data_IF_895518519818
#
_entry.id   IF_895518519818
#
_cell.length_a   1.000
_cell.length_b   1.000
_cell.length_c   1.000
_cell.angle_alpha   90.00
_cell.angle_beta   90.00
_cell.angle_gamma   90.00
#
_symmetry.space_group_name_H-M   'P 1'
#
loop_
_entity.id
_entity.type
_entity.pdbx_description
1 polymer ?
#
# COMPACT_ATOMS: atom_id res chain seq x y z
N UNK A 1 4.40 5.16 4.36
CA UNK A 1 4.67 3.80 3.38
C UNK A 1 5.52 4.07 2.50
N UNK A 2 6.00 3.06 2.42
CA UNK A 2 7.58 2.52 1.63
C UNK A 2 7.49 1.75 1.05
N UNK A 3 8.00 1.87 -0.35
CA UNK A 3 8.02 0.76 -1.19
C UNK A 3 9.41 0.55 -1.76
N UNK A 4 10.19 -0.38 -1.37
CA UNK A 4 11.91 -0.41 -2.12
C UNK A 4 12.22 -1.04 -3.48
N UNK A 5 11.15 -0.93 -4.18
CA UNK A 5 11.34 -1.46 -5.40
C UNK A 5 11.24 -0.66 -6.39
N UNK A 6 11.11 0.32 -6.06
CA UNK A 6 11.01 1.74 -7.32
C UNK A 6 11.87 2.89 -7.37
N UNK A 7 12.04 3.03 -8.95
CA UNK A 7 13.08 4.64 -8.97
C UNK A 7 11.72 5.57 -8.72
N UNK A 8 10.35 5.51 -8.45
CA UNK A 8 9.60 6.35 -8.27
C UNK A 8 9.48 7.22 -6.93
N UNK A 9 9.19 8.19 -6.51
CA UNK A 9 9.33 8.47 -5.26
C UNK A 9 7.22 9.07 -5.13
N UNK A 10 6.89 8.32 -4.26
CA UNK A 10 5.53 8.36 -4.12
C UNK A 10 5.13 9.03 -2.66
N UNK A 11 3.89 9.93 -3.09
CA UNK A 11 3.68 10.97 -1.94
C UNK A 11 2.03 10.60 -1.89
N UNK A 12 1.37 10.24 -0.50
CA UNK A 12 0.05 10.04 -0.82
C UNK A 12 -0.62 11.23 -0.68
N UNK A 13 -1.48 11.33 -1.14
CA UNK A 13 -2.03 13.09 -1.95
C UNK A 13 -2.93 13.49 -0.52
N UNK A 14 -3.57 12.71 0.52
CA UNK A 14 -4.38 12.94 1.51
C UNK A 14 -3.95 11.70 2.25
N UNK A 15 -4.44 12.04 3.59
CA UNK A 15 -4.60 11.47 4.93
C UNK A 15 -4.54 10.22 4.38
N UNK A 16 -3.96 9.14 4.76
CA UNK A 16 -4.12 7.82 4.39
C UNK A 16 -4.99 7.27 5.61
N UNK A 17 -6.04 6.80 4.97
CA UNK A 17 -6.98 6.04 5.57
C UNK A 17 -7.17 4.64 5.55
N UNK A 18 -7.83 3.75 5.94
CA UNK A 18 -7.74 2.33 6.62
C UNK A 18 -8.75 2.30 4.87
N UNK A 19 -7.88 2.09 3.94
CA UNK A 19 -8.55 1.67 2.52
C UNK A 19 -7.59 0.53 1.49
N UNK A 20 -8.34 0.17 0.85
CA UNK A 20 -7.29 -0.62 0.32
C UNK A 20 -6.83 -0.05 -0.89
N UNK A 21 -7.02 1.16 -1.58
CA UNK A 21 -6.88 2.07 -2.90
C UNK A 21 -6.99 3.37 -2.06
N UNK A 22 -5.71 4.37 -2.79
CA UNK A 22 -5.74 5.50 -2.17
C UNK A 22 -4.93 6.44 -3.62
N UNK A 23 -4.98 7.00 -3.74
CA UNK A 23 -4.14 8.41 -5.04
C UNK A 23 -2.91 8.70 -4.20
N UNK A 24 -1.93 8.75 -5.13
CA UNK A 24 -0.60 9.14 -4.87
C UNK A 24 -0.23 10.19 -5.84
N UNK A 25 0.68 10.82 -5.52
CA UNK A 25 1.60 11.62 -6.61
C UNK A 25 2.84 10.99 -6.90
N UNK A 26 2.90 9.90 -8.32
CA UNK A 26 4.31 9.35 -8.31
C UNK A 26 5.37 10.49 -9.06
N UNK A 27 6.73 10.08 -8.76
CA UNK A 27 7.75 11.46 -9.69
C UNK A 27 8.87 10.21 -9.60
N UNK A 28 9.03 10.03 -10.94
CA UNK A 28 10.21 9.36 -11.25
C UNK A 28 11.45 10.22 -11.19
N UNK A 29 12.64 9.53 -10.51
CA UNK A 29 13.49 10.06 -10.26
C UNK A 29 14.34 9.93 -10.95
N UNK A 30 14.45 9.62 -12.36
CA UNK A 30 15.52 9.37 -13.37
C UNK A 30 15.21 10.85 -14.45
N UNK A 31 13.89 11.27 -14.80
CA UNK A 31 13.02 11.97 -15.76
C UNK A 31 12.70 13.21 -15.09
N UNK A 32 12.25 13.15 -13.37
CA UNK A 32 11.62 14.42 -12.93
C UNK A 32 9.89 14.26 -13.52
N UNK A 33 9.23 13.23 -14.35
CA UNK A 33 8.12 13.08 -14.40
C UNK A 33 7.28 12.86 -13.70
N UNK A 34 6.22 13.49 -13.41
CA UNK A 34 5.26 13.23 -12.11
C UNK A 34 3.74 13.06 -12.64
N UNK A 35 3.07 12.63 -12.06
CA UNK A 35 1.37 11.90 -12.17
C UNK A 35 0.54 12.02 -11.13
N UNK A 36 -0.53 12.05 -10.33
CA UNK A 36 -1.27 10.91 -10.06
C UNK A 36 -1.77 9.94 -10.40
N UNK A 37 -1.94 9.11 -9.14
CA UNK A 37 -2.66 7.87 -10.20
C UNK A 37 -2.93 6.80 -9.14
N UNK A 38 -4.11 5.88 -8.76
CA UNK A 38 -4.26 4.93 -7.88
C UNK A 38 -3.40 3.89 -7.78
N UNK A 39 -2.81 3.74 -6.25
CA UNK A 39 -2.39 2.54 -5.73
C UNK A 39 -3.22 1.75 -5.36
N UNK A 40 -3.12 0.21 -4.86
CA UNK A 40 -3.50 -0.76 -4.24
C UNK A 40 -2.58 -1.14 -3.12
N UNK A 41 -2.83 -0.69 -2.14
CA UNK A 41 -2.73 -1.58 -0.50
C UNK A 41 -1.97 -2.75 -0.51
N UNK A 42 -1.08 -3.58 -0.43
CA UNK A 42 -0.73 -4.93 -0.30
C UNK A 42 -1.23 -6.08 -1.75
N UNK A 43 -0.53 -5.18 -2.63
CA UNK A 43 -0.20 -6.13 -4.12
C UNK A 43 1.20 -4.78 -4.91
N UNK A 44 1.83 -6.17 -5.61
CA UNK A 44 2.69 -5.60 -6.33
C UNK A 44 1.91 -4.90 -7.42
N UNK A 45 2.22 -4.16 -7.66
CA UNK A 45 1.77 -3.60 -9.39
C UNK A 45 3.03 -2.72 -9.97
N UNK A 46 2.61 -2.20 -11.56
CA UNK A 46 3.29 -1.83 -12.37
C UNK A 46 3.02 -0.21 -12.49
N UNK A 47 4.01 0.42 -12.48
CA UNK A 47 4.07 2.00 -12.74
C UNK A 47 4.95 2.14 -13.89
N UNK A 48 4.53 2.99 -14.74
CA UNK A 48 4.48 3.51 -16.06
C UNK A 48 5.29 5.09 -16.16
N UNK A 49 6.37 5.50 -16.19
CA UNK A 49 6.79 6.90 -16.38
C UNK A 49 6.44 7.02 -17.97
N UNK A 50 5.80 8.26 -17.79
CA UNK A 50 5.21 8.50 -18.81
C UNK A 50 6.17 9.50 -19.77
N UNK A 51 7.18 10.07 -18.41
CA UNK A 51 8.80 10.42 -19.43
C UNK A 51 9.39 9.88 -20.03
N UNK A 52 9.39 8.86 -19.57
CA UNK A 52 11.18 7.87 -20.04
C UNK A 52 10.62 7.11 -19.95
N UNK A 53 9.58 6.23 -19.67
CA UNK A 53 9.07 4.74 -20.37
C UNK A 53 9.68 3.71 -19.41
N UNK A 54 10.05 4.08 -18.57
CA UNK A 54 10.53 3.50 -17.47
C UNK A 54 9.29 2.38 -16.60
N UNK A 55 9.36 1.17 -16.52
CA UNK A 55 8.53 0.38 -15.84
C UNK A 55 8.95 -0.25 -15.01
N UNK A 56 8.10 0.02 -13.55
CA UNK A 56 8.81 -0.24 -11.73
C UNK A 56 7.60 -0.71 -11.47
N UNK A 57 8.30 -1.78 -10.95
CA UNK A 57 7.40 -2.69 -9.50
C UNK A 57 7.12 -1.96 -8.23
N UNK A 58 6.06 -1.80 -7.94
CA UNK A 58 5.84 -1.30 -6.76
C UNK A 58 5.41 -2.31 -5.79
N UNK A 59 5.97 -1.94 -4.54
CA UNK A 59 4.58 -3.07 -3.66
C UNK A 59 4.52 -2.09 -2.19
N UNK A 60 3.70 -1.57 -2.11
CA UNK A 60 2.95 -1.03 -0.82
C UNK A 60 2.16 -1.99 0.01
N UNK A 61 2.89 -2.09 1.38
CA UNK A 61 2.67 -2.52 2.79
C UNK A 61 1.48 -2.30 3.13
N UNK A 62 1.02 -2.50 4.25
CA UNK A 62 -0.02 -2.37 4.81
C UNK A 62 0.70 -1.17 6.31
N UNK A 63 0.74 0.06 6.61
CA UNK A 63 1.17 0.73 7.55
C UNK A 63 0.76 0.34 8.89
N UNK A 64 2.11 0.17 9.33
CA UNK A 64 1.96 -0.25 10.97
C UNK A 64 1.20 0.95 12.04
N UNK A 65 1.14 2.19 11.43
CA UNK A 65 -0.15 2.95 12.50
C UNK A 65 -1.60 2.80 12.07
N UNK A 66 -1.72 1.82 10.65
CA UNK A 66 -3.25 1.13 10.46
C UNK A 66 -3.37 -0.11 11.69
N UNK A 67 -2.54 -0.79 12.21
CA UNK A 67 -2.74 -1.97 13.18
C UNK A 67 -2.64 -1.12 14.91
N UNK A 68 -3.86 -1.98 15.01
CA UNK A 68 -4.26 -1.80 16.78
C UNK A 68 -4.90 -0.46 16.70
N UNK A 69 -5.78 -0.01 16.05
CA UNK A 69 -6.52 0.90 15.33
C UNK A 69 -7.79 0.56 15.88
N UNK A 70 -9.24 1.16 16.20
CA UNK A 70 -10.38 0.89 16.00
C UNK A 70 -10.83 0.29 15.04
N UNK A 71 -11.47 -0.91 14.70
CA UNK A 71 -12.19 -1.00 13.29
C UNK A 71 -13.11 -0.34 12.86
N UNK A 72 -12.58 0.49 11.34
CA UNK A 72 -13.60 1.41 11.01
C UNK A 72 -15.40 0.88 10.81
N UNK A 73 -15.42 -0.77 10.68
CA UNK A 73 -16.80 -0.80 10.82
C UNK A 73 -17.64 -1.16 11.96
N UNK A 74 -17.22 -1.70 13.18
CA UNK A 74 -18.27 -1.95 14.39
C UNK A 74 -17.47 -1.08 15.64
N UNK A 75 -16.24 -0.77 15.66
CA UNK A 75 -15.74 0.32 16.75
C UNK A 75 -15.40 -0.55 18.01
N UNK A 76 -15.66 -2.13 18.17
CA UNK A 76 -15.97 -2.59 19.31
C UNK A 76 -14.16 -3.29 19.62
N UNK A 77 -13.57 -3.21 18.60
CA UNK A 77 -12.24 -4.14 18.75
C UNK A 77 -11.01 -3.22 17.93
N UNK A 78 -9.88 -3.29 18.25
CA UNK A 78 -9.13 -3.01 17.46
C UNK A 78 -8.29 -4.13 16.21
N UNK A 79 -7.84 -2.89 14.91
CA UNK A 79 -7.48 -3.96 14.28
C UNK A 79 -6.20 -4.70 14.49
N UNK A 80 -5.92 -5.96 13.81
CA UNK A 80 -5.17 -7.03 13.98
C UNK A 80 -4.53 -7.44 12.94
N UNK A 81 -3.39 -7.59 12.74
CA UNK A 81 -2.45 -7.61 11.73
C UNK A 81 -1.50 -9.24 11.47
N UNK A 82 -1.97 -9.80 10.52
CA UNK A 82 -1.11 -11.06 10.39
C UNK A 82 -0.42 -11.37 9.06
N UNK A 83 0.65 -12.03 8.85
CA UNK A 83 1.85 -12.06 8.11
C UNK A 83 1.65 -13.41 7.49
N UNK A 84 1.80 -13.27 6.49
CA UNK A 84 1.74 -14.87 5.49
C UNK A 84 3.10 -14.73 4.35
N UNK A 85 3.98 -15.55 4.54
CA UNK A 85 4.98 -15.42 3.43
C UNK A 85 4.43 -16.64 2.70
N UNK A 86 4.75 -16.45 1.31
CA UNK A 86 4.43 -17.56 0.22
C UNK A 86 5.41 -18.57 0.19
N UNK A 87 4.75 -19.82 0.00
CA UNK A 87 5.65 -21.19 0.16
C UNK A 87 7.01 -21.01 -0.74
N UNK A 88 7.90 -20.18 -1.34
CA UNK A 88 9.11 -19.57 -1.44
C UNK A 88 9.77 -18.66 -1.08
N UNK A 89 8.72 -17.98 -0.13
CA UNK A 89 9.46 -16.99 1.06
C UNK A 89 9.73 -15.87 0.21
N UNK A 90 9.29 -15.34 -0.82
CA UNK A 90 9.24 -14.29 -1.80
C UNK A 90 8.61 -12.99 -1.59
N UNK A 91 7.31 -13.54 -1.31
CA UNK A 91 6.67 -12.06 -1.07
C UNK A 91 5.82 -12.66 0.15
N UNK A 92 6.00 -11.63 1.17
CA UNK A 92 5.16 -11.56 2.24
C UNK A 92 3.39 -10.87 2.55
N UNK A 93 2.56 -11.46 2.29
CA UNK A 93 1.16 -11.20 2.39
C UNK A 93 0.78 -10.09 4.06
N UNK A 94 -0.37 -9.42 3.75
CA UNK A 94 -0.38 -8.80 5.11
C UNK A 94 -1.83 -8.77 5.04
N UNK A 95 -2.62 -9.24 5.92
CA UNK A 95 -3.94 -9.51 5.96
C UNK A 95 -4.02 -8.21 7.27
N UNK A 96 -4.82 -7.32 7.59
CA UNK A 96 -5.20 -6.09 8.49
C UNK A 96 -7.45 -6.78 8.37
N UNK A 97 -7.33 -6.92 9.98
CA UNK A 97 -8.53 -7.64 9.97
C UNK A 97 -9.43 -7.25 11.26
N UNK A 98 -10.68 -7.02 11.49
CA UNK A 98 -10.99 -6.97 12.71
C UNK A 98 -11.40 -8.51 13.38
N UNK A 99 -11.00 -8.58 14.43
CA UNK A 99 -11.46 -10.27 15.11
C UNK A 99 -12.74 -10.42 15.54
N UNK A 100 -13.50 -8.97 15.91
CA UNK A 100 -14.83 -9.34 16.30
C UNK A 100 -15.64 -8.97 14.94
N UNK A 101 -15.73 -8.48 14.11
CA UNK A 101 -16.40 -8.35 12.58
C UNK A 101 -15.78 -9.16 11.93
N UNK A 102 -15.91 -9.40 10.31
CA UNK A 102 -15.63 -9.70 9.68
C UNK A 102 -14.97 -8.83 8.70
N UNK A 103 -14.94 -7.42 8.96
CA UNK A 103 -14.01 -6.09 8.34
C UNK A 103 -12.47 -6.59 8.24
N UNK A 104 -11.91 -6.17 6.70
CA UNK A 104 -10.56 -6.88 6.39
C UNK A 104 -10.62 -5.66 5.16
N UNK A 105 -9.00 -5.38 5.70
CA UNK A 105 -8.67 -4.67 4.24
C UNK A 105 -8.50 -5.25 3.32
#
# INVERSE_FOLDING_TARGET
>A
MLTDFTRFVIVPNQEVRLSREYRAQITCTECDWSTETTLTTNEVQRLLCGGCGNVEKAYLGIPDEFVGVPCPECFRAVTRLERQTDVLGRIEVLRLFCPECDWEL
#
